data_IF_162355211535
#
_entry.id   IF_162355211535
#
_cell.length_a   1.000
_cell.length_b   1.000
_cell.length_c   1.000
_cell.angle_alpha   90.00
_cell.angle_beta   90.00
_cell.angle_gamma   90.00
#
_symmetry.space_group_name_H-M   'P 1'
#
loop_
_entity.id
_entity.type
_entity.pdbx_description
1 polymer ?
#
# COMPACT_ATOMS: atom_id res chain seq x y z
N UNK A 1 7.22 -6.00 -13.32
CA UNK A 1 6.46 -6.35 -12.85
C UNK A 1 5.17 -6.75 -13.75
N UNK A 2 4.48 -8.50 -13.69
CA UNK A 2 3.35 -8.68 -14.33
C UNK A 2 2.29 -8.17 -14.28
N UNK A 3 2.26 -7.60 -12.86
CA UNK A 3 1.08 -7.05 -12.34
C UNK A 3 1.13 -5.53 -12.54
N UNK A 4 2.13 -4.63 -12.87
CA UNK A 4 1.85 -3.41 -13.37
C UNK A 4 0.62 -3.42 -14.36
N UNK A 5 -0.10 -1.91 -14.26
CA UNK A 5 -1.29 -1.59 -15.01
C UNK A 5 -1.15 -1.50 -16.85
N UNK A 6 0.44 -0.90 -16.94
CA UNK A 6 1.02 -1.04 -17.74
C UNK A 6 1.08 -2.05 -18.76
N UNK A 7 1.62 -3.47 -18.06
CA UNK A 7 1.61 -4.54 -18.29
C UNK A 7 0.29 -5.73 -18.53
N UNK A 8 -0.26 -5.32 -17.31
CA UNK A 8 -1.67 -6.07 -17.72
C UNK A 8 -2.61 -5.46 -18.61
N UNK A 9 -2.69 -3.89 -19.19
CA UNK A 9 -3.12 -3.53 -20.34
C UNK A 9 -2.33 -3.98 -21.87
N UNK A 10 -1.16 -4.06 -21.36
CA UNK A 10 -0.47 -4.52 -22.46
C UNK A 10 -0.82 -6.15 -22.97
N UNK A 11 -0.96 -6.84 -22.06
CA UNK A 11 -1.35 -7.97 -22.31
C UNK A 11 -3.05 -8.38 -22.60
N UNK A 12 -4.13 -6.89 -22.19
CA UNK A 12 -5.13 -7.18 -22.34
C UNK A 12 -5.57 -6.38 -24.17
N UNK A 13 -4.22 -5.79 -24.45
CA UNK A 13 -4.68 -5.28 -25.72
C UNK A 13 -4.04 -6.09 -26.35
N UNK A 14 -2.99 -7.25 -25.80
CA UNK A 14 -2.57 -8.07 -26.84
C UNK A 14 -3.54 -9.33 -27.13
N UNK A 15 -4.19 -9.89 -25.99
CA UNK A 15 -5.27 -10.94 -25.93
C UNK A 15 -6.33 -10.04 -27.00
N UNK A 16 -6.62 -9.00 -27.24
CA UNK A 16 -7.98 -8.64 -27.43
C UNK A 16 -7.63 -8.26 -29.30
N UNK A 17 -6.24 -7.66 -29.72
CA UNK A 17 -5.85 -7.38 -30.73
C UNK A 17 -5.04 -7.85 -31.71
N UNK A 18 -4.39 -8.49 -30.65
CA UNK A 18 -3.11 -10.05 -31.82
C UNK A 18 -3.44 -11.04 -31.64
N UNK A 19 -4.01 -11.81 -30.60
CA UNK A 19 -4.08 -13.33 -30.48
C UNK A 19 -5.49 -13.52 -31.30
N UNK A 20 -6.70 -12.84 -30.32
CA UNK A 20 -8.00 -12.89 -31.15
C UNK A 20 -8.00 -12.82 -32.72
N UNK A 21 -7.49 -11.69 -33.48
CA UNK A 21 -7.54 -11.05 -34.77
C UNK A 21 -6.67 -12.59 -35.35
N UNK A 22 -5.73 -13.63 -34.76
CA UNK A 22 -5.03 -14.44 -35.22
C UNK A 22 -6.08 -15.46 -35.41
N UNK A 23 -7.08 -15.61 -34.56
CA UNK A 23 -7.93 -17.17 -34.56
C UNK A 23 -8.29 -17.73 -36.18
N UNK A 24 -8.14 -18.06 -36.74
CA UNK A 24 -8.20 -18.95 -37.83
C UNK A 24 -10.00 -19.09 -38.24
N UNK A 25 -10.50 -19.26 -39.01
CA UNK A 25 -12.36 -19.57 -38.84
C UNK A 25 -12.07 -21.40 -38.58
N UNK A 26 -13.27 -21.30 -37.43
CA UNK A 26 -12.93 -22.65 -36.19
C UNK A 26 -11.90 -22.76 -35.61
N UNK A 27 -11.14 -22.62 -35.37
CA UNK A 27 -10.18 -22.06 -34.16
C UNK A 27 -10.96 -22.65 -33.22
N UNK A 28 -10.01 -22.56 -31.95
CA UNK A 28 -10.20 -22.86 -30.64
C UNK A 28 -9.18 -22.23 -29.65
N UNK A 29 -9.46 -21.09 -28.87
CA UNK A 29 -8.40 -20.74 -27.61
C UNK A 29 -8.82 -21.29 -26.15
N UNK A 30 -8.16 -21.72 -25.77
CA UNK A 30 -7.98 -22.24 -24.35
C UNK A 30 -6.81 -21.37 -23.87
N UNK A 31 -7.33 -20.91 -22.66
CA UNK A 31 -6.68 -20.31 -21.78
C UNK A 31 -6.61 -21.25 -20.35
N UNK A 32 -5.46 -21.49 -19.75
CA UNK A 32 -5.04 -21.73 -18.15
C UNK A 32 -4.23 -21.08 -17.73
N UNK A 33 -4.84 -20.12 -16.66
CA UNK A 33 -4.53 -18.68 -15.87
C UNK A 33 -4.97 -19.15 -14.54
N UNK A 34 -4.08 -18.53 -13.48
CA UNK A 34 -4.18 -18.18 -12.28
C UNK A 34 -4.95 -17.01 -11.68
N UNK A 35 -5.53 -17.46 -10.67
CA UNK A 35 -6.18 -15.81 -10.20
C UNK A 35 -5.08 -15.32 -9.62
N UNK A 36 -5.20 -13.59 -9.98
CA UNK A 36 -4.18 -12.91 -8.52
C UNK A 36 -5.34 -11.48 -8.53
N UNK A 37 -6.45 -11.95 -8.60
CA UNK A 37 -7.28 -10.73 -7.64
C UNK A 37 -8.25 -10.18 -8.76
N UNK A 38 -8.95 -9.16 -8.76
CA UNK A 38 -9.65 -8.85 -9.74
C UNK A 38 -9.43 -7.92 -10.98
N UNK A 39 -7.97 -7.56 -11.06
CA UNK A 39 -7.43 -6.88 -11.84
C UNK A 39 -6.59 -7.76 -12.81
N UNK A 40 -6.97 -9.08 -12.88
CA UNK A 40 -6.24 -10.19 -13.87
C UNK A 40 -7.06 -10.27 -15.46
N UNK A 41 -6.77 -11.45 -15.82
CA UNK A 41 -7.19 -11.26 -17.11
C UNK A 41 -8.82 -12.10 -17.44
N UNK A 42 -9.32 -12.69 -16.05
CA UNK A 42 -10.37 -13.24 -16.20
C UNK A 42 -11.69 -12.51 -16.74
N UNK A 43 -11.64 -11.17 -16.07
CA UNK A 43 -12.56 -10.07 -16.88
C UNK A 43 -12.58 -9.87 -18.27
N UNK A 44 -11.20 -9.63 -18.99
CA UNK A 44 -11.71 -9.46 -20.18
C UNK A 44 -11.43 -10.46 -20.80
N UNK A 45 -11.74 -12.07 -20.36
CA UNK A 45 -11.68 -13.27 -21.35
C UNK A 45 -13.44 -12.55 -21.28
N UNK A 46 -13.80 -13.13 -19.89
CA UNK A 46 -15.44 -12.90 -19.63
C UNK A 46 -15.87 -12.02 -21.25
N UNK A 47 -15.79 -10.61 -21.01
CA UNK A 47 -15.91 -9.40 -21.47
C UNK A 47 -15.89 -9.89 -23.36
N UNK A 48 -14.95 -10.70 -23.71
CA UNK A 48 -15.04 -11.21 -24.88
C UNK A 48 -15.70 -12.52 -25.10
N UNK A 49 -16.20 -12.76 -24.70
CA UNK A 49 -17.36 -14.06 -24.75
C UNK A 49 -16.77 -15.43 -24.36
N UNK A 50 -15.70 -15.34 -24.05
CA UNK A 50 -15.04 -17.01 -23.24
C UNK A 50 -16.09 -17.26 -22.20
N UNK A 51 -15.98 -18.46 -22.59
CA UNK A 51 -16.95 -19.91 -21.45
C UNK A 51 -15.73 -19.45 -20.19
N UNK A 52 -16.07 -19.15 -19.23
CA UNK A 52 -15.04 -19.09 -17.64
C UNK A 52 -15.26 -20.96 -17.10
N UNK A 53 -14.06 -21.23 -16.75
CA UNK A 53 -14.02 -22.80 -16.15
C UNK A 53 -13.60 -22.37 -14.82
N UNK A 54 -14.17 -22.50 -13.37
CA UNK A 54 -13.56 -22.10 -12.43
C UNK A 54 -13.55 -23.95 -11.70
N UNK A 55 -12.17 -24.63 -10.98
CA UNK A 55 -11.91 -25.61 -10.56
C UNK A 55 -11.05 -25.44 -10.03
N UNK A 56 -11.30 -24.83 -8.60
CA UNK A 56 -10.36 -24.91 -7.19
C UNK A 56 -10.25 -26.52 -6.91
N UNK A 57 -8.77 -26.27 -5.97
CA UNK A 57 -8.00 -27.63 -5.75
C UNK A 57 -9.12 -28.65 -4.54
N UNK A 58 -9.93 -27.74 -3.67
CA UNK A 58 -11.05 -28.42 -2.86
C UNK A 58 -12.38 -27.76 -2.89
N UNK A 59 -13.06 -28.59 -3.12
CA UNK A 59 -14.69 -28.51 -3.59
C UNK A 59 -14.88 -30.21 -3.92
N UNK A 60 -16.98 -29.68 -3.70
CA UNK A 60 -17.65 -31.37 -3.34
C UNK A 60 -17.70 -31.46 -4.58
N UNK A 61 -16.43 -32.36 -5.31
CA UNK A 61 -16.88 -33.16 -6.28
C UNK A 61 -17.55 -34.20 -6.05
N UNK A 62 -17.77 -34.86 -7.52
CA UNK A 62 -18.69 -36.26 -7.55
C UNK A 62 -17.66 -37.16 -7.25
N UNK A 63 -16.76 -37.04 -7.39
CA UNK A 63 -15.59 -38.22 -7.22
C UNK A 63 -14.62 -37.80 -6.12
N UNK A 64 -15.01 -36.87 -4.80
CA UNK A 64 -14.07 -36.19 -3.72
C UNK A 64 -14.22 -35.49 -3.66
N UNK A 65 -13.17 -34.71 -2.35
CA UNK A 65 -13.50 -33.70 -1.62
C UNK A 65 -12.07 -32.51 -2.55
N UNK A 66 -11.50 -32.78 -3.21
CA UNK A 66 -10.50 -33.06 -4.31
C UNK A 66 -10.41 -32.41 -5.09
N UNK A 67 -9.64 -31.87 -6.12
CA UNK A 67 -10.01 -31.90 -8.25
C UNK A 67 -9.47 -32.63 -8.46
N UNK A 68 -8.52 -33.60 -7.92
CA UNK A 68 -7.72 -34.97 -8.18
C UNK A 68 -7.64 -35.39 -6.90
N UNK A 69 -8.02 -37.11 -6.20
CA UNK A 69 -7.49 -37.41 -5.73
C UNK A 69 -6.82 -38.23 -5.82
N UNK A 70 -6.34 -38.29 -6.39
CA UNK A 70 -4.68 -38.89 -6.80
C UNK A 70 -3.64 -37.87 -6.98
N UNK A 71 -3.63 -37.19 -7.38
CA UNK A 71 -2.68 -36.21 -7.22
C UNK A 71 -2.38 -35.05 -6.04
N UNK A 72 -3.91 -34.87 -5.57
CA UNK A 72 -3.95 -33.69 -5.19
C UNK A 72 -4.95 -34.32 -3.64
N UNK A 73 -3.97 -35.37 -2.94
CA UNK A 73 -4.35 -35.78 -1.61
C UNK A 73 -4.53 -34.20 -0.75
N UNK A 74 -5.48 -34.64 -0.08
CA UNK A 74 -5.91 -34.11 1.49
C UNK A 74 -4.60 -33.50 2.27
N UNK A 75 -3.83 -34.39 2.38
CA UNK A 75 -2.49 -33.99 3.41
C UNK A 75 -1.71 -33.30 2.78
N UNK A 76 -1.10 -33.56 1.50
CA UNK A 76 -0.46 -32.54 0.02
C UNK A 76 -1.60 -30.73 0.14
N UNK A 77 -2.55 -31.26 -0.01
CA UNK A 77 -3.12 -29.89 -0.08
C UNK A 77 -3.14 -28.95 1.37
N UNK A 78 -3.18 -29.30 1.93
CA UNK A 78 -2.87 -29.44 3.87
C UNK A 78 -1.57 -28.55 4.02
N UNK A 79 -0.62 -29.48 3.30
CA UNK A 79 1.08 -29.13 3.43
C UNK A 79 0.73 -28.01 2.40
N UNK A 80 0.56 -27.72 0.94
CA UNK A 80 0.70 -26.62 0.34
C UNK A 80 -0.41 -25.41 1.61
N UNK A 81 -1.30 -25.48 1.54
CA UNK A 81 -2.18 -24.47 2.20
C UNK A 81 -0.96 -23.79 3.62
N UNK A 82 -0.36 -24.68 4.82
CA UNK A 82 0.63 -24.21 5.19
C UNK A 82 1.76 -23.63 4.64
N UNK A 83 2.14 -24.08 4.07
CA UNK A 83 3.36 -23.73 3.26
C UNK A 83 2.88 -21.76 2.77
N UNK A 84 1.82 -21.97 1.55
CA UNK A 84 1.75 -20.49 1.15
C UNK A 84 1.35 -19.82 1.92
N UNK A 85 0.21 -19.94 2.90
CA UNK A 85 -0.42 -19.17 3.83
C UNK A 85 -2.07 -19.21 3.28
N UNK A 86 -2.63 -18.95 4.09
CA UNK A 86 -4.31 -19.43 3.96
C UNK A 86 -4.78 -18.04 3.20
N UNK A 87 -4.14 -16.75 2.73
CA UNK A 87 -4.64 -16.34 2.30
C UNK A 87 -4.11 -16.53 0.35
N UNK A 88 -3.10 -16.29 0.38
CA UNK A 88 -2.26 -17.27 -1.04
C UNK A 88 -2.52 -18.61 -1.42
N UNK A 89 -3.03 -19.20 -0.47
CA UNK A 89 -3.63 -20.51 -0.87
C UNK A 89 -5.08 -20.25 -1.63
N UNK A 90 -6.17 -19.50 -0.99
CA UNK A 90 -7.26 -19.51 -0.95
C UNK A 90 -7.29 -18.21 -2.67
N UNK A 91 -6.37 -17.52 -2.99
CA UNK A 91 -6.41 -16.90 -3.94
C UNK A 91 -5.79 -17.79 -5.19
N UNK A 92 -5.29 -18.60 -5.24
CA UNK A 92 -4.33 -18.95 -6.37
C UNK A 92 -4.90 -20.75 -6.28
N UNK A 93 -5.09 -21.17 -5.15
CA UNK A 93 -5.50 -22.77 -5.54
C UNK A 93 -7.22 -22.96 -5.40
N UNK A 94 -8.29 -22.08 -4.31
CA UNK A 94 -9.42 -21.88 -4.18
C UNK A 94 -9.83 -21.10 -5.58
N UNK A 95 -9.15 -20.20 -5.99
CA UNK A 95 -10.25 -19.48 -7.29
C UNK A 95 -10.65 -18.10 -6.73
N UNK A 96 -10.69 -18.19 -5.43
CA UNK A 96 -11.12 -17.23 -4.50
C UNK A 96 -10.64 -16.02 -4.91
N UNK A 97 -11.19 -14.95 -6.02
CA UNK A 97 -10.67 -13.38 -5.69
C UNK A 97 -11.14 -12.38 -4.71
N UNK A 98 -12.10 -13.07 -3.80
CA UNK A 98 -12.38 -12.23 -2.38
C UNK A 98 -11.83 -12.58 -1.24
N UNK A 99 -10.90 -14.01 -1.63
CA UNK A 99 -9.49 -14.37 -0.40
C UNK A 99 -8.60 -13.27 -0.48
N UNK A 100 -8.44 -12.69 -1.81
CA UNK A 100 -7.37 -11.59 -2.05
C UNK A 100 -8.40 -10.14 -1.44
N UNK A 101 -9.23 -9.82 -1.26
CA UNK A 101 -10.16 -8.59 -0.36
C UNK A 101 -10.18 -9.19 0.91
N UNK A 102 -9.25 -9.92 1.57
CA UNK A 102 -9.27 -9.86 2.50
C UNK A 102 -8.63 -8.31 3.48
N UNK A 103 -9.39 -8.08 4.17
CA UNK A 103 -8.50 -6.49 5.02
C UNK A 103 -7.04 -6.86 4.71
N UNK A 104 -6.34 -5.65 3.95
CA UNK A 104 -5.06 -6.03 3.47
C UNK A 104 -4.34 -5.38 4.87
N UNK A 105 -4.22 -4.55 6.08
CA UNK A 105 -4.35 -4.44 6.78
C UNK A 105 -4.38 -5.25 8.70
N UNK A 106 -3.90 -6.15 8.32
CA UNK A 106 -4.30 -7.52 9.75
C UNK A 106 -4.53 -6.83 11.41
N UNK A 107 -5.34 -6.75 12.02
CA UNK A 107 -5.35 -5.93 13.03
C UNK A 107 -4.35 -6.76 13.83
N UNK A 108 -4.35 -8.09 14.14
CA UNK A 108 -3.01 -8.63 14.92
C UNK A 108 -1.68 -8.25 14.65
N UNK A 109 -1.28 -7.38 13.20
CA UNK A 109 0.38 -7.12 12.81
C UNK A 109 0.24 -5.76 13.25
N UNK A 110 -1.03 -4.94 13.92
CA UNK A 110 -0.68 -3.42 14.52
C UNK A 110 -0.08 -3.71 15.71
N UNK A 111 1.28 -2.90 15.68
CA UNK A 111 1.59 -2.61 16.97
C UNK A 111 1.69 -1.56 18.15
N UNK A 112 0.94 -1.36 19.18
CA UNK A 112 1.29 0.22 19.81
C UNK A 112 2.55 0.50 20.64
N UNK A 113 2.19 1.63 20.92
CA UNK A 113 3.23 2.15 21.59
C UNK A 113 2.24 3.10 22.75
N UNK A 114 2.91 3.28 23.95
CA UNK A 114 2.95 3.65 24.79
C UNK A 114 3.81 5.10 25.55
N UNK A 115 3.66 5.87 26.33
CA UNK A 115 4.96 6.72 27.01
C UNK A 115 5.77 6.00 27.76
N UNK A 116 5.58 4.92 27.98
CA UNK A 116 6.92 3.83 29.01
C UNK A 116 7.47 3.44 27.90
N UNK A 117 7.09 3.24 26.67
CA UNK A 117 7.50 2.19 25.79
C UNK A 117 8.30 3.26 24.67
N UNK A 118 7.85 4.43 25.29
CA UNK A 118 9.05 5.24 23.87
C UNK A 118 10.36 5.08 24.24
N UNK A 119 11.06 5.40 22.80
CA UNK A 119 13.04 5.15 23.55
C UNK A 119 12.93 6.43 24.22
N UNK A 120 14.22 6.56 24.91
CA UNK A 120 15.10 7.70 25.85
C UNK A 120 15.88 8.40 24.86
N UNK A 121 16.13 8.26 23.43
CA UNK A 121 16.68 8.50 22.38
C UNK A 121 16.13 9.93 21.78
N UNK A 122 16.19 10.89 21.44
CA UNK A 122 15.41 11.80 20.18
C UNK A 122 15.66 11.19 19.06
N UNK A 123 13.87 11.39 18.46
CA UNK A 123 13.39 10.77 17.55
C UNK A 123 13.65 12.04 16.49
N UNK A 124 14.15 11.59 15.30
CA UNK A 124 13.78 11.96 13.97
C UNK A 124 12.14 12.30 13.61
N UNK A 125 11.66 13.49 13.44
CA UNK A 125 10.48 13.64 12.74
C UNK A 125 10.52 13.67 11.65
N UNK A 126 9.05 12.87 10.57
CA UNK A 126 8.65 13.15 9.46
C UNK A 126 7.36 13.39 9.15
N UNK A 127 7.03 13.91 8.56
CA UNK A 127 5.62 14.45 8.31
C UNK A 127 5.02 13.93 7.04
N UNK A 128 4.23 13.42 6.80
CA UNK A 128 3.56 13.13 5.80
C UNK A 128 1.64 13.81 5.12
N UNK A 129 1.53 14.27 4.40
CA UNK A 129 0.48 15.32 4.02
C UNK A 129 -0.07 14.12 3.19
N UNK A 130 -1.59 14.36 3.05
CA UNK A 130 -2.57 13.68 1.83
C UNK A 130 -3.67 14.89 1.91
N UNK A 131 -3.55 15.50 0.82
CA UNK A 131 -4.06 17.23 0.93
C UNK A 131 -5.40 16.60 0.69
N UNK A 132 -6.78 17.01 0.36
CA UNK A 132 -7.99 16.62 0.06
C UNK A 132 -7.78 17.63 -1.91
N UNK A 133 -8.34 16.42 -2.90
CA UNK A 133 -8.31 17.20 -3.68
C UNK A 133 -9.57 18.22 -4.77
N UNK A 134 -9.74 18.41 -3.61
CA UNK A 134 -11.95 18.92 -4.12
C UNK A 134 -11.90 20.57 -3.53
N UNK A 135 -11.57 21.40 -4.39
CA UNK A 135 -12.29 23.21 -4.01
C UNK A 135 -13.57 23.38 -3.99
N UNK A 136 -14.26 22.21 -3.84
CA UNK A 136 -15.91 22.06 -3.53
C UNK A 136 -16.17 22.85 -1.97
N UNK A 137 -17.31 23.38 -1.60
CA UNK A 137 -17.59 23.62 -0.30
C UNK A 137 -17.95 22.38 0.97
N UNK A 138 -18.14 21.07 0.44
CA UNK A 138 -18.04 19.99 0.80
C UNK A 138 -16.44 19.46 0.24
N UNK A 139 -15.20 20.21 1.40
CA UNK A 139 -14.48 19.34 1.08
C UNK A 139 -13.81 17.93 1.63
N UNK A 140 -13.15 17.01 0.86
CA UNK A 140 -12.58 16.31 1.16
C UNK A 140 -12.08 16.30 2.42
N UNK A 141 -11.70 14.88 2.83
CA UNK A 141 -10.96 15.05 4.22
C UNK A 141 -9.95 15.62 3.92
N UNK A 142 -8.47 15.97 4.39
CA UNK A 142 -7.14 15.49 3.96
C UNK A 142 -6.54 15.15 5.76
N UNK A 143 -5.72 14.68 5.35
CA UNK A 143 -4.86 13.94 6.67
C UNK A 143 -3.12 14.15 6.82
N UNK A 144 -2.57 14.41 7.69
CA UNK A 144 -1.59 15.29 8.24
C UNK A 144 -0.89 14.04 9.47
N UNK A 145 -0.03 13.17 9.10
CA UNK A 145 0.64 11.80 9.79
C UNK A 145 2.29 12.40 10.15
N UNK A 146 2.51 12.33 11.53
CA UNK A 146 3.90 12.48 11.82
C UNK A 146 4.23 11.52 12.72
N UNK A 147 5.43 10.73 11.72
CA UNK A 147 6.54 9.67 12.16
C UNK A 147 7.56 9.94 12.96
N UNK A 148 7.92 9.56 13.72
CA UNK A 148 9.50 9.31 14.77
C UNK A 148 10.08 8.15 14.68
N UNK A 149 11.43 8.54 13.72
CA UNK A 149 12.04 7.20 13.90
C UNK A 149 13.38 7.69 14.63
N UNK A 150 13.54 6.09 15.28
CA UNK A 150 14.68 5.92 16.33
C UNK A 150 15.64 5.38 15.07
N UNK A 151 16.73 6.31 14.95
CA UNK A 151 17.71 5.95 14.28
C UNK A 151 19.03 4.78 14.68
N UNK A 152 18.85 4.10 16.03
CA UNK A 152 19.19 3.29 16.28
C UNK A 152 18.61 1.88 15.83
N UNK A 153 17.51 1.82 16.08
CA UNK A 153 16.24 0.46 16.22
C UNK A 153 16.24 0.35 15.23
N UNK A 154 16.25 1.76 13.89
CA UNK A 154 15.23 1.63 13.06
C UNK A 154 13.80 1.73 13.30
N UNK A 155 13.27 1.59 14.27
CA UNK A 155 11.44 1.78 14.31
C UNK A 155 10.95 2.58 14.10
N UNK A 156 9.74 2.88 13.61
CA UNK A 156 9.45 4.25 13.43
C UNK A 156 7.56 4.24 14.78
N UNK A 157 7.74 5.43 15.13
CA UNK A 157 6.28 5.73 16.04
C UNK A 157 5.79 6.72 15.48
N UNK A 158 4.46 6.74 15.04
CA UNK A 158 3.30 7.53 14.98
C UNK A 158 2.91 8.42 15.87
N UNK A 159 3.39 9.54 15.66
CA UNK A 159 3.60 10.44 16.92
C UNK A 159 2.69 11.51 17.12
N UNK A 160 2.16 12.03 15.91
CA UNK A 160 0.66 12.38 16.02
C UNK A 160 0.42 12.00 14.16
N UNK A 161 -1.21 12.73 14.39
CA UNK A 161 -1.91 12.44 13.71
C UNK A 161 -3.35 13.01 13.37
N UNK A 162 -3.61 13.90 12.48
CA UNK A 162 -4.71 14.56 12.58
C UNK A 162 -5.24 13.90 11.10
N UNK A 163 -6.63 14.62 10.76
CA UNK A 163 -7.71 14.50 9.85
C UNK A 163 -8.46 15.64 9.90
N UNK A 164 -9.28 16.26 8.88
CA UNK A 164 -10.07 16.74 9.25
C UNK A 164 -10.51 17.62 7.60
N UNK A 165 -11.78 18.20 7.23
CA UNK A 165 -12.00 18.73 5.99
C UNK A 165 -11.93 20.59 6.40
N UNK A 166 -10.52 20.45 6.13
CA UNK A 166 -9.70 21.99 5.38
C UNK A 166 -9.94 23.00 4.09
N UNK A 167 -10.67 24.06 3.90
CA UNK A 167 -9.52 24.32 2.51
C UNK A 167 -8.51 24.39 2.68
N UNK A 168 -7.42 24.52 1.50
CA UNK A 168 -6.29 24.91 1.31
C UNK A 168 -5.41 25.84 1.88
N UNK A 169 -6.06 27.27 2.17
CA UNK A 169 -5.74 27.96 2.95
C UNK A 169 -5.42 27.26 4.13
N UNK A 170 -6.41 26.82 5.08
CA UNK A 170 -6.59 26.54 6.28
C UNK A 170 -5.47 25.55 6.52
N UNK A 171 -5.40 24.26 5.76
CA UNK A 171 -4.56 22.98 5.38
C UNK A 171 -3.10 23.77 5.45
N UNK A 172 -2.92 24.94 4.79
CA UNK A 172 -1.56 25.37 5.08
C UNK A 172 -1.49 25.79 6.75
N UNK A 173 -1.97 26.46 7.02
CA UNK A 173 -1.78 26.80 8.37
C UNK A 173 -1.46 25.74 9.34
N UNK A 174 -2.37 24.82 9.16
CA UNK A 174 -2.26 23.69 10.13
C UNK A 174 -1.26 23.00 10.28
N UNK A 175 -0.86 22.76 8.81
CA UNK A 175 1.03 22.34 8.92
C UNK A 175 1.80 22.82 9.04
N UNK A 176 1.81 24.46 8.67
CA UNK A 176 2.74 25.00 9.95
C UNK A 176 2.54 24.96 10.89
N UNK A 177 1.19 24.97 11.43
CA UNK A 177 1.11 25.27 13.09
C UNK A 177 1.51 23.36 13.98
N UNK A 178 1.80 22.73 12.79
CA UNK A 178 2.19 21.22 13.58
C UNK A 178 3.47 21.39 13.15
N UNK A 179 4.37 21.87 12.32
CA UNK A 179 5.10 21.29 12.26
C UNK A 179 6.26 22.26 12.90
N UNK A 180 5.76 23.81 13.14
CA UNK A 180 6.46 23.99 14.02
C UNK A 180 6.53 23.71 15.69
N UNK A 181 5.41 22.96 15.88
CA UNK A 181 5.71 22.41 17.25
C UNK A 181 6.13 21.24 17.49
N UNK A 182 6.46 20.45 16.64
CA UNK A 182 7.42 19.23 16.49
C UNK A 182 9.13 19.77 16.36
N UNK A 183 9.56 19.84 17.75
CA UNK A 183 11.10 19.79 17.16
C UNK A 183 11.52 18.43 17.15
N UNK A 184 12.28 18.65 16.22
CA UNK A 184 13.21 17.27 15.47
C UNK A 184 12.68 17.13 14.43
N UNK A 185 11.83 17.88 13.48
CA UNK A 185 11.19 17.55 12.14
C UNK A 185 12.21 17.91 11.42
N UNK A 186 12.28 16.65 10.41
CA UNK A 186 13.71 17.17 9.54
C UNK A 186 12.99 16.67 7.85
N UNK A 187 11.96 16.26 7.60
CA UNK A 187 11.28 16.74 6.26
C UNK A 187 9.42 16.78 6.42
N UNK A 188 8.92 17.34 5.49
CA UNK A 188 8.40 16.84 5.00
C UNK A 188 7.71 16.79 3.48
N UNK A 189 6.84 15.51 3.13
CA UNK A 189 6.44 15.05 2.03
C UNK A 189 4.96 15.41 1.65
N UNK A 190 4.98 15.54 0.76
CA UNK A 190 3.47 15.83 -0.15
C UNK A 190 3.78 14.97 -1.09
N UNK A 191 2.10 14.18 -1.78
CA UNK A 191 1.56 13.31 -3.13
C UNK A 191 2.16 14.46 -3.69
N UNK A 192 3.06 14.67 -5.20
CA UNK A 192 3.08 15.25 -6.26
C UNK A 192 2.62 15.01 -7.22
N UNK A 193 1.08 15.21 -7.51
CA UNK A 193 -0.30 15.37 -8.83
C UNK A 193 -0.77 16.87 -8.78
N UNK A 194 -0.60 17.21 -9.85
CA UNK A 194 -1.31 18.47 -10.34
C UNK A 194 -1.47 19.56 -9.25
N UNK A 195 -2.20 20.17 -9.04
CA UNK A 195 -1.80 21.72 -8.02
C UNK A 195 -1.30 21.11 -6.74
N UNK A 196 -0.89 20.09 -6.09
CA UNK A 196 -0.60 19.82 -4.96
C UNK A 196 1.20 20.23 -5.09
N UNK A 197 2.02 20.40 -6.37
CA UNK A 197 3.15 20.42 -6.54
C UNK A 197 3.02 21.83 -6.26
N UNK A 198 2.58 22.98 -7.20
CA UNK A 198 1.78 24.13 -6.79
C UNK A 198 1.97 25.02 -5.58
N UNK A 199 1.16 23.83 -4.70
CA UNK A 199 0.95 23.97 -3.48
C UNK A 199 2.56 24.12 -2.45
N UNK A 200 3.09 22.79 -2.61
CA UNK A 200 4.60 22.72 -1.98
C UNK A 200 5.48 23.69 -2.87
N UNK A 201 5.53 24.35 -3.72
CA UNK A 201 6.53 25.47 -3.69
C UNK A 201 6.17 26.65 -3.50
N UNK A 202 4.83 26.75 -2.94
CA UNK A 202 4.64 27.96 -2.32
C UNK A 202 4.36 28.48 -1.53
N UNK A 203 4.29 27.05 -0.32
CA UNK A 203 4.54 27.15 0.86
C UNK A 203 6.48 27.06 1.47
N UNK A 204 7.02 25.87 0.76
CA UNK A 204 8.38 26.35 0.83
C UNK A 204 9.12 27.36 0.59
N UNK A 205 8.67 28.33 0.25
CA UNK A 205 8.81 29.62 -0.21
C UNK A 205 8.31 30.89 1.20
N UNK A 206 7.08 30.65 1.38
CA UNK A 206 6.64 31.59 2.24
C UNK A 206 6.66 31.14 4.04
N UNK A 207 6.87 30.01 4.01
CA UNK A 207 7.22 29.10 5.52
C UNK A 207 8.51 28.89 5.78
N UNK A 208 9.70 28.85 4.85
CA UNK A 208 10.92 27.96 4.80
C UNK A 208 10.84 26.52 5.78
N UNK A 209 9.58 25.48 5.40
CA UNK A 209 10.14 24.30 6.04
C UNK A 209 10.41 23.51 5.18
N UNK A 210 11.01 22.03 5.76
CA UNK A 210 11.83 21.39 4.95
C UNK A 210 10.98 20.48 3.98
N UNK A 211 9.93 21.21 2.95
CA UNK A 211 9.59 20.53 2.43
C UNK A 211 10.40 19.54 1.28
N UNK A 212 9.94 18.43 1.24
CA UNK A 212 10.68 17.44 0.38
C UNK A 212 9.41 16.72 -0.44
N UNK A 213 9.83 16.70 -1.84
CA UNK A 213 8.59 15.79 -2.75
C UNK A 213 8.87 14.03 -2.75
N UNK A 214 8.04 13.54 -2.72
CA UNK A 214 8.38 12.29 -2.96
C UNK A 214 7.53 11.83 -4.32
N UNK A 215 8.53 11.07 -5.38
CA UNK A 215 8.10 10.88 -6.69
C UNK A 215 7.18 9.39 -6.30
N UNK A 216 6.43 9.39 -7.52
CA UNK A 216 5.84 7.61 -7.24
C UNK A 216 7.12 6.64 -7.14
N UNK A 217 6.70 5.46 -7.29
CA UNK A 217 7.75 4.26 -7.94
C UNK A 217 7.43 4.19 -8.94
N UNK A 218 8.22 4.12 -10.15
CA UNK A 218 8.70 3.84 -11.46
C UNK A 218 9.76 3.35 -11.88
N UNK A 219 9.68 2.62 -12.73
CA UNK A 219 11.05 1.94 -13.60
C UNK A 219 12.32 2.54 -13.00
N UNK A 220 12.17 4.37 -13.58
CA UNK A 220 13.65 5.60 -13.08
C UNK A 220 14.08 5.37 -11.65
N UNK A 221 12.87 5.64 -10.86
CA UNK A 221 12.92 5.53 -9.19
C UNK A 221 13.82 4.70 -8.93
N UNK A 222 13.13 3.41 -8.93
CA UNK A 222 13.42 2.24 -8.83
C UNK A 222 14.93 1.23 -9.56
N UNK A 223 15.41 1.94 -10.66
CA UNK A 223 16.74 1.73 -10.74
C UNK A 223 17.60 3.05 -10.54
N UNK A 224 17.20 3.63 -10.17
CA UNK A 224 17.73 4.93 -9.14
C UNK A 224 18.03 4.73 -7.26
N UNK A 225 17.25 3.47 -7.00
CA UNK A 225 17.10 3.15 -5.53
C UNK A 225 16.14 4.48 -4.56
N UNK A 226 15.82 5.21 -5.52
CA UNK A 226 14.85 6.54 -4.50
C UNK A 226 14.06 6.12 -4.51
N UNK A 227 13.57 6.33 -3.01
CA UNK A 227 12.74 5.62 -2.19
C UNK A 227 11.44 6.00 -2.67
N UNK A 228 10.41 5.87 -3.71
CA UNK A 228 9.15 6.66 -3.89
C UNK A 228 7.93 5.57 -3.55
N UNK A 229 6.66 6.44 -3.52
CA UNK A 229 5.37 6.27 -3.10
C UNK A 229 4.72 5.05 -4.30
N UNK A 230 3.94 4.37 -3.75
CA UNK A 230 2.82 3.27 -4.56
C UNK A 230 1.91 4.23 -4.89
N UNK A 231 1.95 4.20 -6.49
CA UNK A 231 1.01 4.99 -7.29
C UNK A 231 -0.42 4.45 -6.88
N UNK A 232 -0.42 2.93 -6.49
CA UNK A 232 -1.78 2.55 -5.93
C UNK A 232 -1.93 2.02 -3.86
N UNK A 233 -3.38 2.44 -4.08
CA UNK A 233 -3.39 2.33 -2.74
C UNK A 233 -3.20 1.02 -1.92
N UNK A 234 -3.95 0.17 -2.65
CA UNK A 234 -3.00 -1.23 -2.05
C UNK A 234 -1.50 -1.75 -2.15
N UNK A 235 -0.92 -0.82 -2.57
CA UNK A 235 0.30 -1.14 -2.45
C UNK A 235 0.88 -0.44 -1.48
N UNK A 236 0.25 0.61 -0.99
CA UNK A 236 0.56 1.44 0.21
C UNK A 236 0.21 0.79 1.32
N UNK A 237 -0.97 -0.07 1.43
CA UNK A 237 -1.79 -0.90 2.79
C UNK A 237 -1.24 -2.15 2.77
N UNK A 238 -0.04 -2.48 1.63
CA UNK A 238 0.79 -3.88 2.09
C UNK A 238 1.91 -3.12 2.53
N UNK A 239 2.68 -2.20 2.36
CA UNK A 239 3.83 -1.47 2.43
C UNK A 239 3.39 -1.52 4.17
N UNK A 240 2.37 -0.51 4.75
CA UNK A 240 1.89 -0.79 6.13
C UNK A 240 2.25 -1.56 6.91
N UNK A 241 1.21 -2.63 6.43
CA UNK A 241 1.15 -4.05 6.74
C UNK A 241 2.20 -4.66 6.86
N UNK A 242 3.56 -4.68 6.02
CA UNK A 242 5.04 -5.03 5.79
C UNK A 242 5.49 -4.38 7.38
N UNK A 243 5.66 -3.18 7.34
CA UNK A 243 5.91 -2.34 8.68
C UNK A 243 5.12 -2.69 10.00
N UNK A 244 4.05 -2.46 9.87
CA UNK A 244 2.93 -3.45 11.54
C UNK A 244 3.65 -4.19 12.00
N UNK A 245 3.37 -5.84 10.82
CA UNK A 245 3.84 -6.76 11.01
C UNK A 245 5.34 -7.13 11.34
N UNK A 246 6.59 -6.31 11.09
CA UNK A 246 7.75 -6.61 11.40
C UNK A 246 8.24 -5.38 12.62
N UNK A 247 7.01 -5.13 13.07
CA UNK A 247 7.68 -4.46 14.31
C UNK A 247 8.00 -3.00 14.24
N UNK A 248 8.34 -2.79 12.67
CA UNK A 248 9.37 -1.85 12.30
C UNK A 248 8.05 -0.42 12.58
N UNK A 249 7.02 0.24 12.26
CA UNK A 249 6.07 0.70 12.38
C UNK A 249 5.18 0.83 14.09
N UNK A 250 4.74 1.34 14.95
CA UNK A 250 3.77 1.81 16.14
C UNK A 250 2.78 2.46 15.77
N UNK A 251 1.62 2.52 16.35
CA UNK A 251 1.01 3.54 16.22
C UNK A 251 0.66 3.72 18.11
N UNK A 252 -0.06 4.62 18.26
CA UNK A 252 -0.15 4.93 20.03
C UNK A 252 -1.30 4.07 20.09
N UNK A 253 -1.42 3.76 21.49
CA UNK A 253 -2.48 2.85 21.91
C UNK A 253 -4.52 3.57 22.16
N UNK A 254 -3.85 5.22 22.32
CA UNK A 254 -4.51 6.39 22.48
C UNK A 254 -4.65 7.39 21.53
N UNK A 255 -5.09 6.81 20.26
CA UNK A 255 -5.67 8.31 19.29
C UNK A 255 -6.98 8.26 19.28
N UNK A 256 -7.07 9.47 18.93
CA UNK A 256 -8.21 9.96 18.97
C UNK A 256 -9.37 9.61 17.31
N UNK A 257 -10.50 9.53 17.70
CA UNK A 257 -11.59 8.98 16.69
C UNK A 257 -11.16 9.91 16.10
N UNK A 258 -11.60 10.19 14.60
CA UNK A 258 -12.33 10.88 13.13
C UNK A 258 -13.47 10.38 13.20
N UNK A 259 -14.55 11.06 13.19
CA UNK A 259 -15.88 11.04 12.50
C UNK A 259 -15.98 9.72 13.14
N UNK A 260 -16.28 9.14 14.67
CA UNK A 260 -16.79 7.79 14.99
C UNK A 260 -15.16 6.92 14.83
N UNK A 261 -14.64 7.00 14.24
CA UNK A 261 -13.40 5.80 13.43
C UNK A 261 -11.89 5.79 13.71
N UNK A 262 -11.89 4.81 14.40
CA UNK A 262 -10.12 4.45 14.91
C UNK A 262 -9.25 4.54 13.01
N UNK A 263 -8.00 4.52 13.95
CA UNK A 263 -7.00 4.56 12.59
C UNK A 263 -7.07 3.03 12.39
N UNK A 264 -6.92 2.47 13.42
CA UNK A 264 -7.07 0.76 13.31
C UNK A 264 -7.77 0.00 12.98
N UNK A 265 -8.94 0.77 12.43
CA UNK A 265 -10.47 0.23 11.78
C UNK A 265 -10.63 0.80 10.64
N UNK A 266 -9.75 1.93 10.67
CA UNK A 266 -9.38 2.56 9.19
C UNK A 266 -8.86 1.71 8.02
N UNK A 267 -7.54 1.75 8.64
CA UNK A 267 -6.30 0.85 8.29
C UNK A 267 -6.96 -0.71 8.08
N UNK A 268 -7.77 -1.19 9.14
CA UNK A 268 -8.27 -2.56 8.63
C UNK A 268 -9.56 -2.79 7.73
N UNK A 269 -9.73 -1.59 7.28
CA UNK A 269 -11.18 -1.89 6.08
C UNK A 269 -10.58 -1.83 4.70
N UNK A 270 -8.97 -1.46 4.99
CA UNK A 270 -8.63 -0.99 3.25
C UNK A 270 -8.65 -2.90 2.46
N UNK A 271 -8.81 -2.18 1.10
CA UNK A 271 -9.25 -1.82 0.16
C UNK A 271 -10.97 -1.20 0.22
N UNK A 272 -11.20 -1.57 0.70
CA UNK A 272 -12.98 -1.08 1.03
C UNK A 272 -13.93 -0.35 1.97
N UNK A 273 -12.88 0.34 2.73
CA UNK A 273 -13.21 1.42 3.56
C UNK A 273 -13.12 2.72 3.26
N UNK A 274 -14.24 3.41 3.50
CA UNK A 274 -14.70 4.98 2.50
C UNK A 274 -13.92 5.65 3.31
N UNK A 275 -12.77 5.79 3.96
CA UNK A 275 -11.65 6.72 4.29
C UNK A 275 -10.73 5.99 4.08
N UNK A 276 -9.96 6.44 3.34
CA UNK A 276 -8.20 6.48 3.13
C UNK A 276 -6.99 7.48 3.35
N UNK A 277 -7.53 8.56 3.88
CA UNK A 277 -6.37 9.75 4.00
C UNK A 277 -5.41 9.81 4.68
N UNK A 278 -5.56 9.01 5.95
CA UNK A 278 -5.05 9.22 7.15
C UNK A 278 -3.85 7.95 7.23
N UNK A 279 -4.56 6.30 6.29
CA UNK A 279 -3.57 5.39 5.70
C UNK A 279 -2.68 6.56 4.65
N UNK A 280 -3.02 7.14 3.80
CA UNK A 280 -2.15 7.69 2.96
C UNK A 280 -0.82 8.70 3.20
N UNK A 281 -1.52 9.46 4.29
CA UNK A 281 -0.55 10.47 5.31
C UNK A 281 0.33 9.66 5.44
N UNK A 282 -0.44 8.16 6.61
CA UNK A 282 1.12 7.46 7.24
C UNK A 282 1.92 6.71 6.71
N UNK A 283 1.82 6.37 4.96
CA UNK A 283 2.68 6.00 4.40
C UNK A 283 3.38 6.56 3.56
N UNK A 284 3.04 8.05 3.72
CA UNK A 284 3.57 9.14 2.93
C UNK A 284 5.21 9.39 4.14
N UNK A 285 4.73 9.34 5.42
CA UNK A 285 5.42 9.79 6.58
C UNK A 285 6.41 8.56 6.79
N UNK A 286 5.81 7.45 6.54
CA UNK A 286 6.64 6.42 6.86
C UNK A 286 7.92 5.89 5.95
N UNK A 287 7.58 6.35 4.78
CA UNK A 287 8.66 6.51 3.17
C UNK A 287 9.69 7.14 3.49
N UNK A 288 9.27 8.34 4.18
CA UNK A 288 10.19 9.22 4.45
C UNK A 288 11.16 9.15 5.30
N UNK A 289 10.66 8.58 6.40
CA UNK A 289 11.60 8.13 7.10
C UNK A 289 12.70 7.46 6.94
N UNK A 290 11.95 5.94 6.59
CA UNK A 290 12.62 5.03 6.04
C UNK A 290 14.17 5.61 5.24
N UNK A 291 13.73 6.59 4.42
CA UNK A 291 14.45 7.25 3.17
C UNK A 291 15.94 7.75 3.91
N UNK A 292 15.70 8.15 5.19
CA UNK A 292 16.48 9.36 5.90
C UNK A 292 17.67 8.00 6.61
N UNK A 293 17.17 6.46 6.70
CA UNK A 293 17.92 5.85 6.91
C UNK A 293 18.97 5.80 5.90
N UNK A 294 20.29 5.71 6.50
CA UNK A 294 21.84 5.51 5.70
C UNK A 294 21.68 3.90 5.60
N UNK A 295 21.97 3.89 3.93
CA UNK A 295 22.30 2.41 3.65
C UNK A 295 23.55 2.09 4.16
N UNK A 296 23.91 1.38 4.36
CA UNK A 296 25.15 0.78 5.26
C UNK A 296 26.19 1.09 4.33
N UNK A 297 27.38 1.74 4.15
CA UNK A 297 28.65 1.74 3.05
C UNK A 297 29.13 0.30 3.52
N UNK A 298 28.68 -0.18 2.18
CA UNK A 298 29.78 -1.21 1.71
C UNK A 298 31.15 -0.65 1.35
N UNK A 299 32.00 -0.96 2.81
CA UNK A 299 33.27 -1.04 2.96
C UNK A 299 34.08 -1.52 2.24
N UNK A 300 34.29 -1.40 0.83
CA UNK A 300 35.61 -2.10 0.41
C UNK A 300 36.83 -1.63 1.39
N UNK A 301 37.15 -2.00 1.73
CA UNK A 301 38.20 -2.13 2.73
C UNK A 301 39.23 -3.06 1.28
N UNK A 302 39.89 -1.81 0.68
CA UNK A 302 41.23 -1.86 -0.20
C UNK A 302 41.89 -2.61 0.46
N UNK A 303 42.40 -3.78 0.58
CA UNK A 303 43.75 -4.72 0.92
C UNK A 303 44.90 -3.89 0.53
N UNK A 304 45.97 -3.40 1.56
CA UNK A 304 47.45 -3.27 0.69
C UNK A 304 48.15 -4.63 0.83
#
# INVERSE_FOLDING_TARGET
NPYSPTTMEMQRNKVRGVIDDRLVEGGRIVVILTRWGDNDLVPTFAEMGFTIIEMPIVADYPWGPTLDPVRFPEDWVERKRIKKGDILFALTFMLSAEAAAGNLVLREHIRYWDKDSLPTTALNLYMGIDPAASTKTYADHSAIATVGLDLKTKIKYLVDMWCGRLETPDLELEIVKRAKRQAGLRQIGLETKGFQLSLLQGMKRRYQLPFTEIPYRTRRTEMRRIKAIDDNKVGRAMYLDSQFSSGLLLIPKNLPLVDGVSLESELCSIPHGKMDDRMDALAIASILAEAAVPTGFMVRLRGF
#
